data_IF_185796063395
#
_entry.id   IF_185796063395
#
_cell.length_a   1.000
_cell.length_b   1.000
_cell.length_c   1.000
_cell.angle_alpha   90.00
_cell.angle_beta   90.00
_cell.angle_gamma   90.00
#
_symmetry.space_group_name_H-M   'P 1'
#
loop_
_entity.id
_entity.type
_entity.pdbx_description
1 polymer ?
#
# COMPACT_ATOMS: atom_id res chain seq x y z
N UNK A 1 -1.43 15.52 10.45
CA UNK A 1 -1.86 14.57 9.28
C UNK A 1 -1.35 15.01 7.93
N UNK A 2 -0.12 14.00 7.79
CA UNK A 2 0.65 14.54 6.53
C UNK A 2 -0.30 13.78 5.32
N UNK A 3 -0.89 15.40 4.35
CA UNK A 3 -1.59 14.88 3.42
C UNK A 3 -0.26 14.41 2.55
N UNK A 4 -0.90 13.51 2.14
CA UNK A 4 -0.39 12.32 0.81
C UNK A 4 -1.63 12.86 -0.42
N UNK A 5 -0.69 13.22 -1.46
CA UNK A 5 -1.28 12.83 -2.88
C UNK A 5 -1.50 11.67 -3.24
N UNK A 6 -2.46 11.36 -4.39
CA UNK A 6 -2.68 9.96 -4.59
C UNK A 6 -1.62 9.26 -5.15
N UNK A 7 -0.75 10.84 -5.68
CA UNK A 7 0.43 9.36 -6.61
C UNK A 7 1.22 9.45 -6.17
N UNK A 8 1.65 10.35 -4.75
CA UNK A 8 2.58 9.72 -3.71
C UNK A 8 2.56 8.41 -3.25
N UNK A 9 1.39 8.56 -3.10
CA UNK A 9 0.49 6.72 -2.42
C UNK A 9 1.10 6.16 -3.59
N UNK A 10 0.57 5.83 -4.63
CA UNK A 10 0.91 4.72 -5.93
C UNK A 10 2.62 4.75 -5.93
N UNK A 11 3.55 5.60 -6.18
CA UNK A 11 4.62 6.04 -6.01
C UNK A 11 5.04 5.43 -5.28
N UNK A 12 4.97 5.51 -3.77
CA UNK A 12 5.49 4.41 -2.45
C UNK A 12 4.96 3.21 -2.96
N UNK A 13 3.63 3.20 -3.18
CA UNK A 13 3.24 1.57 -3.43
C UNK A 13 4.31 0.65 -4.52
N UNK A 14 4.54 1.44 -5.43
CA UNK A 14 5.44 0.77 -6.37
C UNK A 14 6.49 0.68 -5.95
N UNK A 15 7.29 1.54 -5.36
CA UNK A 15 8.95 0.87 -4.75
C UNK A 15 8.73 0.09 -3.73
N UNK A 16 7.39 -0.33 -2.42
CA UNK A 16 7.15 -0.66 -1.45
C UNK A 16 7.02 -2.25 -2.94
N UNK A 17 5.89 -2.61 -3.57
CA UNK A 17 6.28 -3.82 -4.17
C UNK A 17 6.94 -4.09 -4.60
N UNK A 18 8.08 -3.47 -5.48
CA UNK A 18 9.49 -3.83 -6.12
C UNK A 18 10.24 -4.60 -5.15
N UNK A 19 10.59 -4.36 -3.39
CA UNK A 19 11.17 -4.37 -2.95
C UNK A 19 10.68 -5.94 -2.02
N UNK A 20 9.20 -5.81 -1.72
CA UNK A 20 8.43 -7.01 -1.31
C UNK A 20 8.55 -8.42 -2.25
N UNK A 21 8.65 -7.94 -3.46
CA UNK A 21 8.58 -8.98 -4.46
C UNK A 21 9.93 -9.64 -4.68
N UNK A 22 10.95 -8.89 -4.56
CA UNK A 22 12.44 -9.51 -4.52
C UNK A 22 12.31 -10.83 -3.50
N UNK A 23 11.69 -10.20 -2.26
CA UNK A 23 12.07 -11.44 -0.96
C UNK A 23 10.97 -12.54 -1.29
N UNK A 24 9.55 -12.01 -2.35
CA UNK A 24 9.21 -13.31 -2.20
C UNK A 24 9.79 -14.09 -3.76
N UNK A 25 9.95 -13.89 -4.25
CA UNK A 25 11.29 -14.58 -5.81
C UNK A 25 12.51 -15.42 -5.30
N UNK A 26 12.84 -14.52 -3.91
CA UNK A 26 14.28 -14.94 -3.43
C UNK A 26 13.83 -16.16 -2.25
N UNK A 27 12.67 -15.91 -1.57
CA UNK A 27 12.01 -16.93 -0.40
C UNK A 27 11.50 -17.94 -0.92
N UNK A 28 10.39 -17.80 -1.94
CA UNK A 28 9.27 -18.40 -2.92
C UNK A 28 8.63 -18.44 -1.71
N UNK A 29 8.00 -17.45 -1.40
CA UNK A 29 7.00 -17.04 0.20
C UNK A 29 6.64 -16.33 -0.26
N UNK A 30 4.70 -16.23 0.27
CA UNK A 30 4.20 -15.04 -0.10
C UNK A 30 4.43 -14.19 0.96
N UNK A 31 4.56 -12.41 0.60
CA UNK A 31 4.87 -11.69 2.07
C UNK A 31 4.12 -11.75 3.27
N UNK A 32 2.76 -12.26 2.92
CA UNK A 32 1.84 -12.56 3.92
C UNK A 32 2.43 -13.84 5.38
N UNK A 33 2.64 -14.97 4.17
CA UNK A 33 3.45 -16.15 5.12
C UNK A 33 4.50 -15.58 5.74
N UNK A 34 5.40 -14.82 4.57
CA UNK A 34 6.69 -14.28 5.35
C UNK A 34 6.75 -13.47 6.63
N UNK A 35 5.46 -12.62 6.56
CA UNK A 35 5.43 -11.77 7.83
C UNK A 35 5.32 -12.10 8.73
N UNK A 36 4.16 -13.50 8.94
CA UNK A 36 3.62 -14.40 9.56
C UNK A 36 4.96 -14.59 10.88
N UNK A 37 5.48 -15.41 9.59
CA UNK A 37 6.80 -15.96 10.38
C UNK A 37 7.76 -15.12 11.00
N UNK A 38 7.90 -14.25 10.53
CA UNK A 38 8.86 -12.51 10.73
C UNK A 38 7.89 -12.23 12.25
N UNK A 39 7.27 -12.01 12.52
CA UNK A 39 6.41 -11.19 13.52
C UNK A 39 6.62 -12.86 14.61
N UNK A 40 6.08 -13.99 14.48
CA UNK A 40 6.52 -15.24 15.01
C UNK A 40 8.27 -15.07 15.50
N UNK A 41 9.34 -14.10 15.07
CA UNK A 41 10.57 -14.83 15.41
C UNK A 41 11.11 -16.04 14.86
N UNK A 42 10.55 -16.72 14.04
CA UNK A 42 11.03 -17.57 13.14
C UNK A 42 11.70 -18.33 12.20
N UNK A 43 11.95 -16.81 11.31
CA UNK A 43 13.02 -16.29 10.05
C UNK A 43 14.54 -16.29 10.99
N UNK A 44 14.48 -15.47 11.83
CA UNK A 44 15.67 -14.89 12.26
C UNK A 44 16.63 -16.22 13.46
N UNK A 45 17.56 -16.72 12.77
CA UNK A 45 18.65 -17.30 13.66
C UNK A 45 20.06 -15.98 13.31
N UNK A 46 20.04 -14.74 13.49
CA UNK A 46 21.22 -13.87 13.16
C UNK A 46 21.84 -13.97 12.35
N UNK A 47 21.69 -14.25 10.97
CA UNK A 47 22.13 -14.22 9.97
C UNK A 47 21.72 -13.22 8.79
N UNK A 48 20.24 -12.55 9.09
CA UNK A 48 19.64 -12.27 8.11
C UNK A 48 18.98 -11.08 8.94
N UNK A 49 19.12 -10.85 10.15
CA UNK A 49 18.37 -9.87 10.71
C UNK A 49 17.75 -8.29 9.96
N UNK A 50 18.99 -7.97 9.39
CA UNK A 50 19.06 -6.45 8.26
C UNK A 50 18.36 -6.49 7.46
N UNK A 51 17.77 -7.25 6.69
CA UNK A 51 17.68 -7.81 5.33
C UNK A 51 15.88 -8.02 5.87
N UNK A 52 16.30 -8.81 6.74
CA UNK A 52 14.43 -8.95 6.85
C UNK A 52 13.49 -7.98 7.91
N UNK A 53 14.50 -7.29 8.69
CA UNK A 53 13.99 -5.77 9.29
C UNK A 53 13.84 -5.17 8.21
N UNK A 54 14.46 -4.79 6.90
CA UNK A 54 14.32 -3.84 6.12
C UNK A 54 12.76 -4.36 5.23
N UNK A 55 12.80 -5.60 4.48
CA UNK A 55 11.55 -6.45 4.11
C UNK A 55 10.32 -5.74 5.30
N UNK A 56 10.51 -5.87 6.55
CA UNK A 56 9.24 -6.29 7.14
C UNK A 56 8.84 -4.64 6.72
N UNK A 57 9.98 -3.44 7.04
CA UNK A 57 9.65 -1.74 6.82
C UNK A 57 8.79 -1.34 5.41
N UNK A 58 9.10 -2.52 4.21
CA UNK A 58 8.41 -1.92 3.45
C UNK A 58 7.15 -2.77 3.15
N UNK A 59 7.04 -4.27 3.71
CA UNK A 59 5.61 -4.56 3.80
C UNK A 59 4.72 -3.58 4.53
N UNK A 60 5.08 -3.08 5.86
CA UNK A 60 4.59 -2.59 6.57
C UNK A 60 3.92 -1.16 5.78
N UNK A 61 4.64 -0.44 5.15
CA UNK A 61 4.73 0.81 4.46
C UNK A 61 3.63 0.77 3.13
N UNK A 62 3.50 -0.66 2.70
CA UNK A 62 2.95 -1.57 1.66
C UNK A 62 2.01 -1.09 2.23
N UNK A 63 1.41 -2.07 3.45
CA UNK A 63 0.11 -2.23 3.75
C UNK A 63 -0.50 -0.74 4.16
N UNK A 64 -0.08 0.02 4.94
CA UNK A 64 -0.54 1.38 5.10
C UNK A 64 -0.94 2.30 4.49
N UNK A 65 -0.03 2.20 3.37
CA UNK A 65 -0.19 2.82 1.84
C UNK A 65 -1.42 2.54 1.11
N UNK A 66 -1.66 0.93 1.20
CA UNK A 66 -2.91 0.52 0.54
C UNK A 66 -4.09 0.73 1.23
N UNK A 67 -4.06 0.84 2.52
CA UNK A 67 -5.19 1.10 3.43
C UNK A 67 -5.17 2.71 2.95
N UNK A 68 -4.07 3.75 2.99
CA UNK A 68 -4.92 4.79 2.70
C UNK A 68 -5.52 5.21 0.88
N UNK A 69 -5.03 4.46 0.05
CA UNK A 69 -5.79 4.58 -0.50
C UNK A 69 -6.95 3.79 -1.09
N UNK A 70 -7.21 2.98 -0.11
CA UNK A 70 -8.26 2.81 -0.19
C UNK A 70 -9.69 3.56 0.85
N UNK A 71 -8.61 4.27 1.48
CA UNK A 71 -9.73 5.40 2.07
C UNK A 71 -10.49 6.53 1.29
N UNK A 72 -8.68 7.38 0.37
CA UNK A 72 -8.94 7.90 -0.60
C UNK A 72 -9.85 7.80 -1.83
N UNK A 73 -10.10 6.28 -2.06
CA UNK A 73 -11.02 5.85 -2.96
C UNK A 73 -11.75 5.56 -2.40
N UNK A 74 -11.84 5.46 -0.99
CA UNK A 74 -13.72 5.62 -0.33
C UNK A 74 -14.39 6.42 -0.66
N UNK A 75 -13.75 8.43 -0.09
CA UNK A 75 -14.08 9.63 0.06
C UNK A 75 -14.59 9.67 -1.32
N UNK A 76 -13.78 9.21 -2.52
CA UNK A 76 -14.21 9.91 -3.91
C UNK A 76 -14.96 9.07 -4.39
N UNK A 77 -15.19 7.79 -4.23
CA UNK A 77 -16.72 7.45 -4.58
C UNK A 77 -17.95 7.61 -4.04
N UNK A 78 -17.85 8.46 -2.64
CA UNK A 78 -18.74 8.81 -1.89
C UNK A 78 -18.79 10.64 -2.13
N UNK A 79 -18.34 11.24 -2.91
CA UNK A 79 -18.30 12.22 -3.50
C UNK A 79 -18.89 12.40 -5.06
N UNK A 80 -18.28 11.21 -5.98
CA UNK A 80 -19.17 10.63 -6.87
C UNK A 80 -20.28 10.58 -7.10
N UNK A 81 -20.90 9.88 -5.81
CA UNK A 81 -22.35 9.27 -5.48
C UNK A 81 -22.85 10.71 -4.88
N UNK A 82 -22.55 11.44 -4.57
CA UNK A 82 -23.45 12.80 -4.13
C UNK A 82 -23.41 13.76 -5.20
N UNK A 83 -22.91 13.61 -6.58
CA UNK A 83 -22.84 14.07 -7.80
C UNK A 83 -23.49 13.61 -8.89
N UNK A 84 -24.18 12.18 -8.69
CA UNK A 84 -24.98 11.47 -9.39
C UNK A 84 -26.13 12.29 -9.25
N UNK A 85 -26.68 13.01 -10.65
CA UNK A 85 -28.28 13.29 -10.88
C UNK A 85 -29.14 12.46 -11.95
N UNK A 86 -28.80 10.79 -11.90
CA UNK A 86 -28.85 10.11 -12.94
C UNK A 86 -28.44 9.80 -13.94
N UNK A 87 -28.85 8.36 -14.72
CA UNK A 87 -27.92 7.80 -15.68
C UNK A 87 -26.70 7.25 -14.87
N UNK A 88 -25.62 7.65 -15.80
CA UNK A 88 -24.38 7.16 -15.21
C UNK A 88 -23.17 7.64 -14.49
N UNK A 89 -22.65 7.72 -13.54
CA UNK A 89 -21.33 8.00 -12.85
C UNK A 89 -20.19 8.77 -13.64
N UNK A 90 -19.84 9.76 -13.83
CA UNK A 90 -18.51 10.19 -14.87
C UNK A 90 -17.47 10.44 -13.89
N UNK A 91 -16.49 9.73 -14.25
CA UNK A 91 -15.61 9.74 -13.64
C UNK A 91 -14.31 10.67 -14.17
N UNK A 92 -14.04 12.20 -13.69
CA UNK A 92 -12.66 12.33 -13.98
C UNK A 92 -11.47 12.31 -13.80
N UNK A 93 -10.30 11.84 -14.75
CA UNK A 93 -9.09 10.77 -15.13
C UNK A 93 -8.40 12.10 -14.18
N UNK A 94 -8.62 13.61 -13.87
CA UNK A 94 -7.31 14.59 -13.15
C UNK A 94 -7.84 14.17 -11.56
N UNK A 95 -5.94 14.01 -11.15
CA UNK A 95 -5.96 13.70 -9.91
C UNK A 95 -7.22 14.80 -9.04
N UNK A 96 -7.76 14.01 -8.01
CA UNK A 96 -8.58 15.16 -7.00
C UNK A 96 -7.62 15.51 -6.39
N UNK A 97 -7.83 17.51 -6.61
CA UNK A 97 -7.38 18.49 -5.48
C UNK A 97 -7.74 17.82 -4.34
N UNK A 98 -7.04 17.74 -3.47
CA UNK A 98 -7.01 17.84 -2.33
C UNK A 98 -7.39 19.31 -1.59
N UNK A 99 -9.05 19.36 -1.48
CA UNK A 99 -9.78 20.65 -1.11
C UNK A 99 -9.67 20.75 0.24
N UNK A 100 -8.94 21.53 1.38
CA UNK A 100 -9.07 21.87 2.56
C UNK A 100 -10.36 21.89 3.26
#
# INVERSE_FOLDING_TARGET
MTSFTITEILDDLRAADETTRRFERRYWLSSADFYELYQQGLLDDGEHTEDFAMWAAYHEIKQDRELTLQQLSDERKKRLRRQYRGGSIQIDPREPAVSD
#
